data_IF_954694641510
#
_entry.id   IF_954694641510
#
_cell.length_a   1.000
_cell.length_b   1.000
_cell.length_c   1.000
_cell.angle_alpha   90.00
_cell.angle_beta   90.00
_cell.angle_gamma   90.00
#
_symmetry.space_group_name_H-M   'P 1'
#
loop_
_entity.id
_entity.type
_entity.pdbx_description
1 polymer ?
#
# COMPACT_ATOMS: atom_id res chain seq x y z
N UNK A 1 34.14 -42.08 -8.52
CA UNK A 1 34.77 -40.44 -9.30
C UNK A 1 34.24 -39.90 -8.22
N UNK A 2 35.06 -38.84 -7.31
CA UNK A 2 34.97 -37.88 -6.47
C UNK A 2 35.01 -36.62 -6.97
N UNK A 3 34.22 -35.81 -7.33
CA UNK A 3 34.05 -34.11 -7.95
C UNK A 3 33.81 -33.22 -6.47
N UNK A 4 34.73 -32.99 -6.17
CA UNK A 4 35.23 -31.84 -4.86
C UNK A 4 34.82 -30.37 -5.42
N UNK A 5 33.27 -29.62 -5.16
CA UNK A 5 33.29 -28.21 -5.73
C UNK A 5 33.49 -27.62 -4.19
N UNK A 6 34.97 -26.65 -3.94
CA UNK A 6 35.09 -25.78 -2.91
C UNK A 6 34.16 -24.83 -2.40
N UNK A 7 33.85 -25.03 -1.14
CA UNK A 7 32.92 -23.51 -0.75
C UNK A 7 33.75 -22.27 -0.88
N UNK A 8 32.69 -21.28 -1.38
CA UNK A 8 33.02 -19.95 -0.68
C UNK A 8 32.49 -19.26 0.49
N UNK A 9 32.77 -19.50 1.32
CA UNK A 9 32.25 -19.01 3.14
C UNK A 9 32.73 -17.50 2.67
N UNK A 10 32.23 -16.69 2.40
CA UNK A 10 32.22 -15.07 2.50
C UNK A 10 32.11 -14.71 3.94
N UNK A 11 33.08 -14.87 5.32
CA UNK A 11 32.76 -14.34 6.66
C UNK A 11 32.64 -12.83 6.72
N UNK A 12 31.91 -12.37 6.87
CA UNK A 12 32.16 -10.70 7.07
C UNK A 12 31.63 -10.35 8.29
N UNK A 13 33.16 -10.51 9.11
CA UNK A 13 32.91 -10.13 10.49
C UNK A 13 32.85 -9.01 10.53
N UNK A 14 31.37 -8.33 10.73
CA UNK A 14 31.08 -7.16 12.00
C UNK A 14 31.32 -7.29 13.36
N UNK A 15 32.90 -6.50 13.64
CA UNK A 15 33.17 -6.52 15.11
C UNK A 15 31.60 -5.59 15.75
N UNK A 16 30.90 -6.40 16.38
CA UNK A 16 29.54 -5.79 16.83
C UNK A 16 28.17 -6.60 17.10
N UNK A 17 28.50 -7.72 17.95
CA UNK A 17 27.43 -8.67 18.30
C UNK A 17 25.94 -8.29 17.45
N UNK A 18 25.63 -9.18 16.59
CA UNK A 18 24.77 -9.62 15.78
C UNK A 18 24.78 -10.29 14.38
N UNK A 19 24.83 -11.85 14.25
CA UNK A 19 25.30 -12.45 13.28
C UNK A 19 24.09 -12.58 12.82
N UNK A 20 24.03 -11.69 11.73
CA UNK A 20 22.83 -11.67 10.26
C UNK A 20 22.77 -13.10 10.17
N UNK A 21 22.15 -13.80 9.52
CA UNK A 21 22.20 -15.19 8.90
C UNK A 21 21.93 -14.77 7.26
N UNK A 22 23.06 -15.63 6.18
CA UNK A 22 22.73 -15.11 5.21
C UNK A 22 21.52 -14.77 4.90
N UNK A 23 20.86 -15.74 5.31
CA UNK A 23 19.15 -15.47 4.56
C UNK A 23 18.74 -14.39 5.12
N UNK A 24 18.79 -13.89 6.20
CA UNK A 24 18.23 -12.72 6.64
C UNK A 24 18.73 -11.15 6.23
N UNK A 25 20.19 -11.45 5.86
CA UNK A 25 20.52 -10.59 4.77
C UNK A 25 20.56 -10.57 3.39
N UNK A 26 20.15 -11.56 2.49
CA UNK A 26 19.46 -12.03 1.39
C UNK A 26 17.92 -11.25 1.35
N UNK A 27 16.98 -11.45 2.70
CA UNK A 27 15.39 -11.16 2.71
C UNK A 27 15.79 -10.08 2.93
N UNK A 28 16.40 -8.98 3.89
CA UNK A 28 16.82 -7.82 4.06
C UNK A 28 16.93 -6.83 2.76
N UNK A 29 18.10 -7.72 1.93
CA UNK A 29 18.13 -6.90 0.69
C UNK A 29 17.18 -7.03 -0.52
N UNK A 30 16.91 -7.61 -0.63
CA UNK A 30 14.93 -8.27 -1.31
C UNK A 30 14.13 -7.33 -0.93
N UNK A 31 13.97 -7.12 0.29
CA UNK A 31 13.32 -5.99 0.61
C UNK A 31 13.81 -4.40 1.31
N UNK A 32 14.98 -4.05 0.27
CA UNK A 32 15.04 -2.85 0.48
C UNK A 32 13.84 -2.14 -0.05
N UNK A 33 13.06 -1.47 0.94
CA UNK A 33 12.22 -0.19 0.56
C UNK A 33 12.83 1.26 0.21
N UNK A 34 12.30 1.44 -1.20
CA UNK A 34 12.80 2.90 -1.94
C UNK A 34 10.97 3.38 -1.75
N UNK A 35 11.34 5.24 -1.15
CA UNK A 35 10.80 5.87 -1.42
C UNK A 35 9.57 5.91 -2.97
N UNK A 36 8.12 5.71 -2.32
CA UNK A 36 7.26 5.62 -3.18
C UNK A 36 6.17 6.70 -3.71
N UNK A 37 6.10 7.25 -2.16
CA UNK A 37 5.17 8.56 -2.16
C UNK A 37 5.44 9.09 -1.63
N UNK A 38 5.16 10.74 -1.62
CA UNK A 38 5.27 11.80 -0.52
C UNK A 38 4.60 13.30 -0.92
N UNK A 39 3.88 13.35 -0.05
CA UNK A 39 2.86 14.37 -0.24
C UNK A 39 2.72 15.26 1.00
N UNK A 40 3.33 16.62 1.09
CA UNK A 40 3.34 17.18 2.48
C UNK A 40 1.56 17.57 2.59
N UNK A 41 1.25 17.98 4.57
CA UNK A 41 -0.19 18.11 4.80
C UNK A 41 -0.06 19.16 4.24
N UNK A 42 -1.53 19.72 3.86
CA UNK A 42 -1.99 20.70 3.47
C UNK A 42 -1.91 21.96 5.09
N UNK A 43 -1.44 23.47 4.37
CA UNK A 43 -1.13 24.31 5.61
C UNK A 43 -2.60 24.37 6.94
N UNK A 44 -3.47 23.80 6.09
CA UNK A 44 -4.66 23.85 7.18
C UNK A 44 -4.70 22.54 8.47
N UNK A 45 -3.85 21.98 8.39
CA UNK A 45 -3.75 20.76 9.07
C UNK A 45 -2.25 21.11 10.25
N UNK A 46 -2.75 20.93 11.40
CA UNK A 46 -1.85 20.85 12.53
C UNK A 46 -1.59 19.67 12.80
N UNK A 47 0.06 19.14 12.56
CA UNK A 47 0.84 18.22 12.76
C UNK A 47 0.87 17.77 14.71
N UNK A 48 0.00 17.05 15.62
CA UNK A 48 -0.03 17.35 16.64
C UNK A 48 1.07 16.17 17.53
N UNK A 49 0.85 14.98 16.50
CA UNK A 49 2.22 13.65 17.07
C UNK A 49 1.88 12.43 16.74
N UNK A 50 2.47 11.62 17.22
CA UNK A 50 2.54 10.51 16.73
C UNK A 50 0.99 9.51 17.54
N UNK A 51 0.35 8.89 17.04
CA UNK A 51 -0.92 8.33 17.90
C UNK A 51 -0.90 7.69 18.64
N UNK A 52 -1.45 7.14 19.94
CA UNK A 52 -1.40 6.27 20.92
C UNK A 52 -0.15 5.05 20.63
N UNK A 53 0.75 4.43 20.81
CA UNK A 53 1.06 2.95 20.58
C UNK A 53 -0.07 2.18 21.00
N UNK A 54 0.13 1.11 20.26
CA UNK A 54 -0.95 -0.66 19.90
C UNK A 54 -2.42 0.01 20.30
N UNK A 55 -2.83 1.25 20.21
CA UNK A 55 -4.33 1.42 20.23
C UNK A 55 -4.97 1.44 19.19
N UNK A 56 -4.21 1.43 17.64
CA UNK A 56 -4.94 1.53 16.32
C UNK A 56 -4.69 0.79 15.70
N UNK A 57 -6.23 0.48 14.94
CA UNK A 57 -6.11 -0.47 13.51
C UNK A 57 -6.80 0.91 12.71
N UNK A 58 -6.41 0.31 11.46
CA UNK A 58 -7.08 0.68 10.48
C UNK A 58 -7.23 0.29 8.87
N UNK A 59 -8.53 0.62 8.21
CA UNK A 59 -8.71 -0.45 7.02
C UNK A 59 -7.44 0.13 5.92
N UNK A 60 -6.86 -0.51 5.66
CA UNK A 60 -5.84 -0.34 4.35
C UNK A 60 -6.47 -1.03 3.05
N UNK A 61 -6.50 0.14 1.98
CA UNK A 61 -6.53 0.10 0.88
C UNK A 61 -5.55 0.01 -0.35
N UNK A 62 -5.25 -1.12 -1.32
CA UNK A 62 -4.28 -0.94 -1.82
C UNK A 62 -4.38 -1.06 -3.43
N UNK A 63 -4.45 -0.16 -3.93
CA UNK A 63 -5.18 -0.23 -5.78
C UNK A 63 -3.77 -0.52 -6.38
N UNK A 64 -4.24 -1.37 -7.64
CA UNK A 64 -3.36 -2.07 -7.83
C UNK A 64 -3.13 -1.43 -9.69
N UNK A 65 -1.79 -1.06 -10.03
CA UNK A 65 -1.33 -0.34 -11.35
C UNK A 65 -1.92 -1.26 -12.71
N UNK A 66 -2.73 -1.14 -13.24
CA UNK A 66 -3.36 -0.94 -14.88
C UNK A 66 -3.03 -0.66 -16.08
N UNK A 67 -1.59 -0.84 -16.76
CA UNK A 67 -0.84 -0.70 -17.57
C UNK A 67 -1.46 -0.49 -18.74
N UNK A 68 -2.35 -1.41 -18.56
CA UNK A 68 -3.17 -1.68 -20.40
C UNK A 68 -3.89 -0.79 -20.52
N UNK A 69 -4.94 -0.20 -19.53
CA UNK A 69 -5.62 0.45 -19.39
C UNK A 69 -5.15 1.81 -19.36
N UNK A 70 -3.74 2.23 -18.60
CA UNK A 70 -3.14 3.31 -19.09
C UNK A 70 -2.82 3.85 -20.33
N UNK A 71 -2.51 2.60 -21.06
CA UNK A 71 -1.88 3.04 -22.60
C UNK A 71 -3.47 3.28 -23.45
N UNK A 72 -4.46 2.28 -23.62
CA UNK A 72 -5.30 2.15 -24.37
C UNK A 72 -6.34 3.28 -23.83
N UNK A 73 -6.97 3.92 -22.81
CA UNK A 73 -7.96 4.63 -22.52
C UNK A 73 -7.57 6.04 -23.47
N UNK A 74 -7.07 6.70 -23.25
CA UNK A 74 -7.27 7.83 -24.46
C UNK A 74 -7.33 7.65 -25.97
N UNK A 75 -7.28 6.58 -26.71
CA UNK A 75 -7.64 5.77 -27.85
C UNK A 75 -8.94 5.14 -27.98
N UNK A 76 -9.10 4.66 -26.67
CA UNK A 76 -10.55 3.98 -26.56
C UNK A 76 -11.53 5.54 -26.72
N UNK A 77 -11.41 6.27 -25.62
CA UNK A 77 -12.03 7.60 -25.51
C UNK A 77 -12.02 8.35 -26.86
N UNK A 78 -11.31 8.57 -27.63
CA UNK A 78 -11.24 9.03 -28.67
C UNK A 78 -12.14 8.37 -29.76
N UNK A 79 -12.17 7.41 -29.95
CA UNK A 79 -12.95 6.53 -30.55
C UNK A 79 -14.62 6.88 -30.53
N UNK A 80 -15.08 6.70 -29.29
CA UNK A 80 -16.18 7.01 -28.06
C UNK A 80 -16.67 8.59 -28.50
N UNK A 81 -15.84 9.24 -28.04
CA UNK A 81 -16.22 10.87 -28.10
C UNK A 81 -16.23 11.67 -29.23
N UNK A 82 -15.98 11.37 -30.67
CA UNK A 82 -15.63 11.97 -32.15
C UNK A 82 -17.07 11.65 -32.51
N UNK A 83 -17.98 12.65 -32.55
CA UNK A 83 -18.92 12.47 -33.80
C UNK A 83 -18.85 12.25 -35.51
N UNK A 84 -17.68 12.16 -35.43
CA UNK A 84 -17.20 11.93 -37.40
C UNK A 84 -16.55 10.26 -37.59
N UNK A 85 -16.18 9.64 -36.00
CA UNK A 85 -15.70 8.24 -35.95
C UNK A 85 -16.69 7.21 -35.83
N UNK A 86 -16.89 6.11 -36.38
CA UNK A 86 -17.75 4.93 -36.33
C UNK A 86 -18.14 4.72 -35.33
N UNK A 87 -17.55 4.43 -34.31
CA UNK A 87 -18.03 4.20 -33.04
C UNK A 87 -18.07 5.13 -31.68
N UNK A 88 -18.34 5.94 -32.40
CA UNK A 88 -19.22 7.49 -31.86
C UNK A 88 -20.27 6.76 -30.71
N UNK A 89 -20.48 7.16 -29.64
CA UNK A 89 -21.52 6.96 -28.34
C UNK A 89 -21.26 5.01 -28.37
N UNK A 90 -20.62 4.32 -28.51
CA UNK A 90 -20.38 3.26 -28.64
C UNK A 90 -19.77 3.04 -26.85
N UNK A 91 -20.31 1.78 -25.84
CA UNK A 91 -20.12 2.22 -24.82
C UNK A 91 -19.67 0.51 -24.37
N UNK A 92 -18.68 -0.04 -23.60
CA UNK A 92 -18.35 -1.05 -23.31
C UNK A 92 -19.13 -2.00 -22.63
N UNK A 93 -19.45 -2.88 -23.05
CA UNK A 93 -19.82 -3.82 -22.28
C UNK A 93 -19.29 -4.28 -21.04
N UNK A 94 -19.79 -4.94 -19.84
CA UNK A 94 -19.54 -5.18 -18.63
C UNK A 94 -18.14 -6.80 -18.94
N UNK A 95 -17.90 -7.11 -19.90
CA UNK A 95 -17.00 -8.64 -20.13
C UNK A 95 -16.09 -7.23 -21.01
N UNK A 96 -15.77 -6.39 -22.06
CA UNK A 96 -14.62 -5.64 -22.30
C UNK A 96 -14.21 -5.11 -21.05
N UNK A 97 -15.65 -4.39 -20.29
CA UNK A 97 -15.01 -2.98 -18.95
C UNK A 97 -13.73 -4.22 -18.09
N UNK A 98 -14.22 -5.20 -17.92
CA UNK A 98 -13.60 -6.28 -16.98
C UNK A 98 -12.04 -6.53 -17.67
N UNK A 99 -12.17 -6.92 -18.65
CA UNK A 99 -11.09 -7.23 -19.11
C UNK A 99 -10.21 -5.62 -19.45
N UNK A 100 -10.42 -4.67 -20.06
CA UNK A 100 -9.95 -3.75 -19.85
C UNK A 100 -9.42 -3.21 -18.24
N UNK A 101 -9.97 -3.31 -17.54
CA UNK A 101 -9.69 -2.56 -16.04
C UNK A 101 -9.42 -3.74 -15.32
N UNK A 102 -8.70 -5.27 -15.44
CA UNK A 102 -8.51 -6.20 -14.56
C UNK A 102 -6.66 -5.77 -14.52
N UNK A 103 -5.86 -6.13 -13.71
CA UNK A 103 -4.58 -5.80 -13.45
C UNK A 103 -3.84 -7.23 -14.02
N UNK A 104 -2.70 -7.15 -14.78
CA UNK A 104 -2.27 -8.34 -15.13
C UNK A 104 -1.97 -9.05 -13.63
N UNK A 105 -1.52 -10.67 -14.68
CA UNK A 105 -1.69 -11.56 -13.62
C UNK A 105 -0.74 -11.51 -12.32
N UNK A 106 0.47 -10.72 -13.60
CA UNK A 106 2.08 -10.65 -12.27
C UNK A 106 1.79 -9.91 -11.34
N UNK A 107 0.97 -8.31 -11.73
CA UNK A 107 0.97 -7.44 -10.89
C UNK A 107 -0.27 -7.73 -9.39
N UNK A 108 -1.10 -8.85 -9.71
CA UNK A 108 -2.22 -9.45 -8.70
C UNK A 108 -1.21 -10.24 -7.80
N UNK A 109 -0.46 -11.23 -8.91
CA UNK A 109 1.08 -12.13 -7.85
C UNK A 109 1.97 -11.19 -7.09
N UNK A 110 2.56 -10.37 -7.12
CA UNK A 110 3.66 -9.93 -6.53
C UNK A 110 2.83 -9.04 -5.35
N UNK A 111 1.80 -8.15 -5.44
CA UNK A 111 1.37 -7.52 -4.66
C UNK A 111 0.93 -8.98 -3.39
N UNK A 112 0.04 -9.75 -4.02
CA UNK A 112 -0.30 -10.95 -3.05
C UNK A 112 0.82 -11.80 -2.31
N UNK A 113 1.75 -11.68 -3.12
CA UNK A 113 3.13 -12.34 -2.39
C UNK A 113 3.99 -11.43 -1.39
N UNK A 114 3.59 -10.09 -1.91
CA UNK A 114 4.05 -9.51 -1.28
C UNK A 114 3.34 -9.18 0.71
N UNK A 115 2.19 -9.37 0.49
CA UNK A 115 1.53 -9.75 1.50
C UNK A 115 1.16 -10.68 2.53
N UNK A 116 1.45 -11.70 1.85
CA UNK A 116 1.41 -12.75 2.02
C UNK A 116 2.92 -13.12 3.43
N UNK A 117 4.21 -12.28 2.66
CA UNK A 117 5.60 -12.27 3.29
C UNK A 117 5.49 -10.87 4.65
N UNK A 118 4.41 -10.46 4.91
CA UNK A 118 3.65 -10.38 5.86
C UNK A 118 3.05 -10.89 6.89
N UNK A 119 2.34 -11.47 6.54
CA UNK A 119 2.13 -13.01 7.27
C UNK A 119 0.04 -12.59 6.90
N UNK A 120 -0.30 -11.58 6.12
CA UNK A 120 -1.46 -11.87 5.46
C UNK A 120 -2.38 -13.18 5.15
N UNK A 121 -3.25 -13.50 5.16
CA UNK A 121 -4.37 -14.87 4.60
C UNK A 121 -4.26 -14.29 3.52
N UNK A 122 -5.23 -15.73 2.71
CA UNK A 122 -5.84 -15.07 1.36
C UNK A 122 -7.30 -14.79 1.77
N UNK A 123 -7.82 -15.49 2.72
CA UNK A 123 -8.89 -14.77 3.59
C UNK A 123 -9.26 -13.36 3.97
N UNK A 124 -7.64 -12.33 4.40
CA UNK A 124 -7.87 -11.52 4.95
C UNK A 124 -7.50 -9.78 3.75
N UNK A 125 -7.23 -10.42 2.57
CA UNK A 125 -7.26 -10.33 1.18
C UNK A 125 -8.33 -9.59 0.87
N UNK A 126 -9.38 -9.08 0.64
CA UNK A 126 -10.62 -8.62 0.18
C UNK A 126 -10.33 -8.50 -0.82
N UNK A 127 -10.64 -9.01 -1.95
CA UNK A 127 -10.70 -8.56 -3.74
C UNK A 127 -11.89 -7.79 -4.18
N UNK A 128 -11.61 -6.45 -4.82
CA UNK A 128 -12.68 -6.53 -5.91
C UNK A 128 -12.96 -6.85 -6.84
N UNK A 129 -14.24 -7.53 -7.46
CA UNK A 129 -14.96 -8.01 -8.49
C UNK A 129 -13.76 -7.83 -9.68
N UNK A 130 -12.79 -6.78 -9.86
CA UNK A 130 -11.76 -6.69 -11.10
C UNK A 130 -10.02 -6.82 -10.29
N UNK A 131 -10.31 -7.29 -9.28
CA UNK A 131 -8.64 -7.33 -8.75
C UNK A 131 -8.28 -6.20 -8.51
N UNK A 132 -8.73 -4.75 -8.83
CA UNK A 132 -8.01 -3.40 -8.99
C UNK A 132 -7.75 -3.09 -8.00
N UNK A 133 -8.37 -3.64 -6.45
CA UNK A 133 -8.12 -3.46 -5.14
C UNK A 133 -8.02 -4.55 -4.52
N UNK A 134 -7.58 -4.21 -3.30
CA UNK A 134 -7.31 -5.18 -2.31
C UNK A 134 -7.72 -4.03 -1.01
N UNK A 135 -8.57 -4.37 -0.28
CA UNK A 135 -8.57 -4.34 1.18
C UNK A 135 -8.25 -5.09 2.51
N UNK A 136 -7.98 -4.47 3.22
CA UNK A 136 -7.34 -5.27 4.54
C UNK A 136 -7.91 -4.75 5.51
N UNK A 137 -8.92 -5.40 6.29
CA UNK A 137 -9.83 -4.55 7.44
C UNK A 137 -8.50 -4.58 8.66
N UNK A 138 -9.22 -3.76 9.66
CA UNK A 138 -8.08 -3.71 11.12
C UNK A 138 -6.79 -4.05 11.55
N UNK A 139 -5.91 -3.73 10.60
CA UNK A 139 -4.82 -4.22 10.43
C UNK A 139 -3.90 -2.85 11.58
N UNK A 140 -3.36 -3.63 12.52
CA UNK A 140 -2.53 -2.78 13.29
C UNK A 140 -1.76 -1.70 12.72
N UNK A 141 -1.52 -0.39 13.42
CA UNK A 141 -0.69 0.47 12.45
C UNK A 141 0.52 0.40 12.50
N UNK A 142 1.13 -0.22 13.92
CA UNK A 142 2.16 -0.57 13.94
C UNK A 142 2.82 -1.49 12.89
N UNK A 143 1.82 -2.36 12.21
CA UNK A 143 2.30 -3.42 11.06
C UNK A 143 2.28 -2.78 9.72
N UNK A 144 1.37 -1.73 9.64
CA UNK A 144 1.02 -1.03 8.75
C UNK A 144 2.77 0.28 8.41
N UNK A 145 2.91 0.72 9.91
CA UNK A 145 4.31 1.90 9.52
C UNK A 145 5.73 0.85 9.11
N UNK A 146 5.72 -0.81 9.50
CA UNK A 146 6.88 -1.36 9.50
C UNK A 146 6.85 -2.04 7.89
N UNK A 147 5.34 -2.86 7.39
CA UNK A 147 5.26 -2.70 5.54
C UNK A 147 5.44 -1.52 5.13
N UNK A 148 5.50 -0.36 5.16
CA UNK A 148 5.25 0.62 4.26
C UNK A 148 6.49 1.96 4.55
N UNK A 149 7.37 1.23 5.56
CA UNK A 149 8.73 2.33 5.96
C UNK A 149 8.25 3.51 6.06
N UNK A 150 7.41 3.62 6.75
CA UNK A 150 6.18 5.24 7.24
C UNK A 150 6.52 5.16 8.81
N UNK A 151 5.86 6.68 8.96
CA UNK A 151 5.59 7.14 10.35
C UNK A 151 4.11 7.90 10.62
N UNK A 152 3.24 6.98 11.07
CA UNK A 152 1.99 7.91 10.86
C UNK A 152 1.95 8.64 12.22
N UNK A 153 0.81 9.60 12.54
CA UNK A 153 0.86 11.12 13.00
C UNK A 153 -0.45 11.70 13.00
N UNK A 154 -1.00 12.19 13.79
CA UNK A 154 -2.48 12.47 14.47
C UNK A 154 -2.39 14.31 13.43
N UNK A 155 -2.96 14.47 12.54
CA UNK A 155 -3.59 15.92 11.95
C UNK A 155 -4.66 16.46 12.72
N UNK A 156 -4.90 17.50 12.99
CA UNK A 156 -6.07 18.04 13.43
C UNK A 156 -6.37 19.37 12.18
N UNK A 157 -7.10 19.03 11.81
CA UNK A 157 -8.12 20.54 10.76
C UNK A 157 -8.46 21.65 11.54
N UNK A 158 -8.20 22.74 10.83
CA UNK A 158 -9.02 23.79 11.90
C UNK A 158 -10.21 23.96 11.75
N UNK A 159 -11.18 22.82 11.20
CA UNK A 159 -12.89 22.68 11.82
C UNK A 159 -12.44 21.59 13.21
N UNK A 160 -11.54 21.40 13.91
CA UNK A 160 -11.49 20.77 14.66
C UNK A 160 -11.19 18.89 14.71
N UNK A 161 -11.72 18.18 13.46
CA UNK A 161 -11.74 16.89 13.20
C UNK A 161 -9.91 16.55 13.27
N UNK A 162 -9.85 15.04 13.45
CA UNK A 162 -8.53 14.86 13.47
C UNK A 162 -8.45 13.07 12.80
N UNK A 163 -7.30 12.86 12.02
CA UNK A 163 -7.31 12.64 11.00
C UNK A 163 -5.51 11.58 10.86
N UNK A 164 -5.31 10.65 11.35
CA UNK A 164 -4.35 9.54 10.75
C UNK A 164 -3.84 9.53 9.78
N UNK A 165 -2.85 10.28 9.40
CA UNK A 165 -1.93 9.76 8.18
C UNK A 165 -0.41 9.96 8.01
N UNK A 166 0.27 10.01 6.96
CA UNK A 166 1.66 9.66 6.56
C UNK A 166 1.78 10.83 5.47
N UNK A 167 2.98 11.30 5.65
CA UNK A 167 3.21 12.58 4.17
C UNK A 167 4.26 12.16 3.59
N UNK A 168 5.04 10.52 3.64
CA UNK A 168 5.44 9.42 2.74
C UNK A 168 5.32 8.22 2.80
N UNK A 169 5.79 7.29 2.05
CA UNK A 169 6.15 6.19 2.76
C UNK A 169 6.48 5.53 1.36
N UNK A 170 7.16 4.01 2.17
CA UNK A 170 8.03 3.47 0.58
C UNK A 170 7.96 1.99 0.54
N UNK A 171 8.01 1.54 -0.48
CA UNK A 171 7.93 0.05 -0.88
C UNK A 171 9.08 -0.64 -1.67
N UNK A 172 9.21 -2.06 -1.76
CA UNK A 172 10.25 -2.67 -1.94
C UNK A 172 10.36 -1.96 -3.73
N UNK A 173 11.59 -2.03 -4.49
CA UNK A 173 11.35 -1.57 -5.97
C UNK A 173 10.65 -1.90 -6.36
N UNK A 174 10.13 -3.41 -6.44
CA UNK A 174 10.08 -4.47 -7.29
C UNK A 174 8.25 -4.03 -7.32
N UNK A 175 7.65 -3.76 -6.28
CA UNK A 175 6.38 -3.30 -6.72
C UNK A 175 5.74 -1.85 -7.07
N UNK A 176 6.76 -1.04 -7.46
CA UNK A 176 6.90 0.21 -8.04
C UNK A 176 5.80 0.22 -9.41
N UNK A 177 6.10 -0.58 -10.17
CA UNK A 177 5.33 -0.85 -11.63
C UNK A 177 4.06 -1.96 -11.56
N UNK A 178 3.56 -2.24 -9.53
CA UNK A 178 2.10 -3.17 -9.57
C UNK A 178 1.01 -2.38 -8.47
N UNK A 179 2.00 -1.54 -8.16
CA UNK A 179 0.98 -0.67 -6.88
C UNK A 179 0.58 0.99 -7.56
N UNK A 180 -0.17 1.08 -7.45
CA UNK A 180 -0.79 2.76 -8.00
C UNK A 180 -1.13 3.53 -6.97
N UNK A 181 -1.70 2.94 -5.92
CA UNK A 181 -1.56 3.64 -4.11
C UNK A 181 -1.86 2.31 -3.39
N UNK A 182 -1.49 3.03 -1.83
CA UNK A 182 -1.74 2.83 -1.05
C UNK A 182 -2.89 4.03 0.40
N UNK A 183 -4.06 3.57 0.57
CA UNK A 183 -4.64 4.45 1.75
C UNK A 183 -5.07 3.24 2.48
N UNK A 184 -5.17 4.62 4.01
CA UNK A 184 -5.41 5.79 4.16
C UNK A 184 -3.75 6.03 4.42
N UNK A 185 -2.71 6.86 3.59
CA UNK A 185 -1.20 7.42 4.09
C UNK A 185 -1.22 8.60 3.44
N UNK A 186 -0.52 9.35 2.05
CA UNK A 186 -0.80 11.20 1.87
C UNK A 186 -1.69 11.80 1.50
N UNK A 187 -3.05 10.78 1.00
CA UNK A 187 -3.96 11.96 0.73
C UNK A 187 -4.90 12.01 1.80
N UNK A 188 -5.17 13.26 2.09
CA UNK A 188 -6.06 13.37 3.02
C UNK A 188 -7.81 13.59 2.46
N UNK A 189 -8.69 12.23 3.04
CA UNK A 189 -9.56 11.84 2.50
C UNK A 189 -10.48 12.15 3.37
N UNK A 190 -11.62 13.06 3.70
CA UNK A 190 -12.59 13.33 4.49
C UNK A 190 -13.78 12.10 4.90
N UNK A 191 -13.19 11.03 4.08
CA UNK A 191 -14.63 9.98 4.61
C UNK A 191 -14.56 9.91 5.79
N UNK A 192 -15.18 9.57 6.75
CA UNK A 192 -15.37 9.48 8.21
C UNK A 192 -14.91 8.01 8.35
N UNK A 193 -13.14 8.18 8.87
CA UNK A 193 -13.27 6.34 8.90
C UNK A 193 -13.28 5.94 10.56
N UNK A 194 -14.29 5.43 10.58
CA UNK A 194 -14.77 4.86 11.53
C UNK A 194 -13.54 4.34 12.27
N UNK A 195 -12.59 4.89 12.77
CA UNK A 195 -11.77 4.81 14.00
C UNK A 195 -12.39 5.00 15.07
N UNK A 196 -12.90 4.28 15.57
CA UNK A 196 -14.04 4.43 17.01
C UNK A 196 -12.60 5.01 18.53
N UNK A 197 -12.34 6.02 18.50
CA UNK A 197 -11.83 6.82 19.37
C UNK A 197 -12.76 6.79 20.78
N UNK A 198 -12.59 4.86 21.23
CA UNK A 198 -13.21 5.49 22.33
C UNK A 198 -12.24 6.06 23.70
N UNK A 199 -12.78 6.96 23.37
CA UNK A 199 -12.41 7.69 24.95
C UNK A 199 -12.90 7.41 26.06
N UNK A 200 -12.20 6.36 27.19
CA UNK A 200 -12.55 6.10 28.34
C UNK A 200 -12.35 7.37 29.68
N UNK A 201 -13.43 8.09 29.25
CA UNK A 201 -13.81 9.49 29.83
C UNK A 201 -13.98 8.92 31.47
N UNK A 202 -12.72 8.10 32.62
CA UNK A 202 -13.45 8.24 34.24
C UNK A 202 -12.95 9.60 34.72
N UNK A 203 -13.91 10.04 34.55
CA UNK A 203 -14.73 11.18 35.61
C UNK A 203 -14.95 10.67 36.94
N UNK A 204 -14.62 10.57 37.52
CA UNK A 204 -15.19 10.13 39.56
C UNK A 204 -15.62 11.71 39.71
N UNK A 205 -16.90 11.40 40.05
CA UNK A 205 -17.53 12.36 40.99
C UNK A 205 -17.27 12.39 42.14
N UNK A 206 -17.19 13.89 42.53
CA UNK A 206 -17.20 14.14 43.61
C UNK A 206 -17.88 15.68 43.92
#
# INVERSE_FOLDING_TARGET
MKILLLGLTAIISIAGGAKLSLEDASKAALHSSVLFETHRAPARFQKLGQPPLNSHSITLQIGLKNTRFEDSISSLLERMSDPSHPEFRTHLNDEEFNELIQPDDESIGAVQGWLKNHGFQNDQMKWTAHKDWISLERVPLNKVEQMLNTTYHVYRDKGGEHVIRTEKYSLPKYLHRHVDLIQPTTMVSFHKFMGVISAETGESSI
#
